data_IF_714041241454
#
_entry.id   IF_714041241454
#
_cell.length_a   1.000
_cell.length_b   1.000
_cell.length_c   1.000
_cell.angle_alpha   90.00
_cell.angle_beta   90.00
_cell.angle_gamma   90.00
#
_symmetry.space_group_name_H-M   'P 1'
#
loop_
_entity.id
_entity.type
_entity.pdbx_description
1 polymer ?
#
# COMPACT_ATOMS: atom_id res chain seq x y z
N UNK A 1 -2.39 4.08 -49.92
CA UNK A 1 -1.96 3.46 -49.34
C UNK A 1 -1.96 4.52 -47.78
N UNK A 2 -3.38 4.82 -47.33
CA UNK A 2 -3.04 5.73 -46.22
C UNK A 2 -2.39 5.48 -44.84
N UNK A 3 -1.80 6.45 -44.35
CA UNK A 3 -1.47 6.12 -43.50
C UNK A 3 -2.41 6.64 -42.17
N UNK A 4 -3.07 5.64 -41.56
CA UNK A 4 -4.01 5.46 -40.19
C UNK A 4 -3.00 5.03 -39.68
N UNK A 5 -2.25 6.02 -38.66
CA UNK A 5 -1.29 5.27 -38.10
C UNK A 5 -1.97 6.13 -36.20
N UNK A 6 -2.09 4.82 -35.13
CA UNK A 6 -3.05 5.46 -34.19
C UNK A 6 -2.65 6.69 -33.08
N UNK A 7 -3.53 7.45 -33.45
CA UNK A 7 -3.45 9.08 -32.58
C UNK A 7 -3.72 9.22 -31.30
N UNK A 8 -3.58 7.96 -30.76
CA UNK A 8 -4.70 7.18 -29.57
C UNK A 8 -3.66 6.90 -28.62
N UNK A 9 -2.69 7.81 -28.11
CA UNK A 9 -2.00 7.01 -27.01
C UNK A 9 -1.14 8.51 -26.11
N UNK A 10 -2.01 9.18 -26.54
CA UNK A 10 -1.67 10.24 -25.67
C UNK A 10 -2.39 10.89 -24.29
N UNK A 11 -2.87 9.51 -23.66
CA UNK A 11 -3.65 9.52 -22.38
C UNK A 11 -2.47 8.95 -21.63
N UNK A 12 -1.78 10.07 -21.45
CA UNK A 12 -0.66 10.17 -20.21
C UNK A 12 -1.81 10.01 -18.85
N UNK A 13 -1.52 8.57 -18.35
CA UNK A 13 -2.39 8.67 -17.25
C UNK A 13 -0.94 9.45 -16.52
N UNK A 14 -2.02 10.96 -15.96
CA UNK A 14 -1.40 11.60 -15.14
C UNK A 14 -2.01 10.71 -13.68
N UNK A 15 -2.40 9.62 -13.38
CA UNK A 15 -2.47 9.31 -11.93
C UNK A 15 -1.59 10.33 -11.23
N UNK A 16 -2.18 11.41 -10.23
CA UNK A 16 -1.63 11.87 -9.99
C UNK A 16 -1.26 11.06 -8.84
N UNK A 17 0.10 11.19 -8.21
CA UNK A 17 0.86 10.28 -7.67
C UNK A 17 0.03 10.63 -5.97
N UNK A 18 -0.14 9.08 -5.82
CA UNK A 18 -1.48 9.01 -4.56
C UNK A 18 -0.67 9.26 -3.35
N UNK A 19 -1.18 10.23 -2.68
CA UNK A 19 -0.04 11.35 -1.55
C UNK A 19 0.12 10.22 -0.80
N UNK A 20 1.54 9.61 -0.70
CA UNK A 20 2.82 8.71 -0.37
C UNK A 20 2.07 8.79 1.23
N UNK A 21 1.67 7.62 1.91
CA UNK A 21 1.60 7.62 3.57
C UNK A 21 2.84 6.73 3.51
N UNK A 22 3.18 7.30 4.90
CA UNK A 22 4.16 6.88 5.74
C UNK A 22 3.30 6.44 6.64
N UNK A 23 4.35 5.17 7.27
CA UNK A 23 3.70 4.19 8.21
C UNK A 23 5.09 3.92 8.72
N UNK A 24 5.04 3.92 10.40
CA UNK A 24 6.02 2.95 10.98
C UNK A 24 5.85 1.55 11.13
N UNK A 25 6.86 1.02 11.04
CA UNK A 25 6.77 -0.56 11.03
C UNK A 25 7.08 -0.88 12.26
N UNK A 26 6.95 -1.57 13.39
CA UNK A 26 7.37 -2.19 14.73
C UNK A 26 7.36 -3.66 14.59
N UNK A 27 8.47 -4.54 14.29
CA UNK A 27 8.84 -6.22 14.33
C UNK A 27 9.51 -6.21 15.55
N UNK A 28 9.27 -7.42 15.71
CA UNK A 28 10.16 -8.44 16.36
C UNK A 28 9.32 -9.67 16.39
N UNK A 29 10.54 -10.60 16.80
CA UNK A 29 10.79 -12.53 16.87
C UNK A 29 10.90 -12.68 17.99
N UNK A 30 9.92 -13.59 18.13
CA UNK A 30 9.67 -14.62 19.41
C UNK A 30 10.44 -16.02 19.92
N UNK A 31 10.22 -16.44 18.27
CA UNK A 31 10.68 -17.46 17.77
C UNK A 31 10.66 -17.90 16.46
N UNK A 32 11.80 -17.56 16.14
CA UNK A 32 12.44 -17.99 14.41
C UNK A 32 11.55 -18.85 13.61
N UNK A 33 10.80 -18.82 12.82
CA UNK A 33 11.14 -18.02 12.11
C UNK A 33 9.62 -17.18 11.88
N UNK A 34 8.88 -16.80 12.77
CA UNK A 34 7.54 -16.08 13.46
C UNK A 34 8.08 -14.81 13.79
N UNK A 35 7.46 -14.10 13.03
CA UNK A 35 7.77 -12.54 12.71
C UNK A 35 6.50 -12.01 13.41
N UNK A 36 5.87 -11.15 14.60
CA UNK A 36 5.21 -10.15 14.94
C UNK A 36 5.08 -8.76 15.07
N UNK A 37 4.60 -7.99 14.70
CA UNK A 37 4.35 -6.53 14.88
C UNK A 37 3.37 -5.69 14.62
N UNK A 38 3.44 -4.67 15.11
CA UNK A 38 2.57 -3.25 14.88
C UNK A 38 2.64 -2.01 14.15
N UNK A 39 1.93 -2.11 13.04
CA UNK A 39 1.59 -0.65 11.89
C UNK A 39 0.75 0.41 12.52
N UNK A 40 1.90 1.78 12.65
CA UNK A 40 1.52 2.65 13.44
C UNK A 40 1.77 3.99 11.96
N UNK A 41 0.42 5.28 12.47
CA UNK A 41 0.85 5.94 11.49
C UNK A 41 1.81 7.61 12.05
N UNK A 42 2.50 8.24 11.06
CA UNK A 42 3.21 9.11 11.78
C UNK A 42 2.82 9.95 12.93
N UNK A 43 1.73 10.38 12.97
CA UNK A 43 1.03 10.73 14.23
C UNK A 43 0.70 9.81 15.56
N UNK A 44 1.18 8.14 15.21
CA UNK A 44 1.17 7.65 16.10
C UNK A 44 -0.52 6.66 16.64
N UNK A 45 -1.02 6.99 16.01
CA UNK A 45 -2.86 6.03 15.88
C UNK A 45 -1.65 5.00 15.12
N UNK A 46 -2.74 3.27 16.25
CA UNK A 46 -2.17 2.21 15.51
C UNK A 46 -2.77 2.03 14.41
N UNK A 47 -2.35 0.97 13.19
CA UNK A 47 -3.59 1.12 12.18
C UNK A 47 -3.53 -0.32 12.51
N UNK A 48 -2.17 -1.11 12.83
CA UNK A 48 -3.05 -2.91 12.80
C UNK A 48 -1.98 -3.26 13.52
N UNK A 49 -2.07 -4.89 13.49
CA UNK A 49 -1.05 -5.78 13.86
C UNK A 49 -0.81 -7.02 13.12
N UNK A 50 0.13 -7.72 12.72
CA UNK A 50 0.28 -8.43 12.51
C UNK A 50 1.30 -9.64 12.73
N UNK A 51 1.22 -11.35 12.28
CA UNK A 51 1.62 -12.13 13.16
C UNK A 51 2.41 -12.96 12.35
N UNK A 52 2.63 -12.70 11.29
CA UNK A 52 3.80 -12.97 9.99
C UNK A 52 4.04 -12.22 8.91
N UNK A 53 4.87 -12.35 8.40
CA UNK A 53 5.25 -11.58 6.75
C UNK A 53 3.81 -11.51 6.04
N UNK A 54 3.11 -12.43 5.60
CA UNK A 54 2.09 -11.94 4.98
C UNK A 54 1.01 -11.38 5.47
N UNK A 55 0.74 -11.20 6.91
CA UNK A 55 -0.22 -10.88 7.73
C UNK A 55 0.44 -9.00 7.68
N UNK A 56 1.78 -8.66 7.44
CA UNK A 56 2.02 -7.53 7.08
C UNK A 56 1.79 -7.39 6.11
N UNK A 57 1.89 -7.92 4.47
CA UNK A 57 2.05 -7.37 3.57
C UNK A 57 0.37 -6.87 3.08
N UNK A 58 -0.23 -7.88 3.31
CA UNK A 58 -1.97 -7.59 3.58
C UNK A 58 -2.56 -6.15 3.89
N UNK A 59 -1.95 -6.18 5.40
CA UNK A 59 -1.80 -4.95 5.80
C UNK A 59 -1.92 -3.82 5.20
N UNK A 60 -0.85 -3.53 4.93
CA UNK A 60 -0.04 -2.93 3.75
C UNK A 60 -0.81 -2.31 2.70
N UNK A 61 -1.18 -3.33 1.85
CA UNK A 61 -1.94 -3.19 0.75
C UNK A 61 -3.19 -2.56 1.17
N UNK A 62 -3.85 -3.18 2.20
CA UNK A 62 -5.38 -2.64 2.76
C UNK A 62 -4.99 -1.11 2.61
N UNK A 63 -3.69 -0.92 3.61
CA UNK A 63 -3.84 0.80 3.90
C UNK A 63 -3.40 1.73 2.25
N UNK A 64 -2.42 1.07 1.32
CA UNK A 64 -2.58 1.56 0.11
C UNK A 64 -3.80 1.86 -0.53
N UNK A 65 -4.54 1.12 -0.65
CA UNK A 65 -5.61 0.68 -1.54
C UNK A 65 -6.13 2.26 -1.45
N UNK A 66 -6.75 2.69 -2.57
CA UNK A 66 -7.21 3.99 -2.62
C UNK A 66 -8.29 3.49 -2.40
N UNK A 67 -9.10 4.42 -1.36
CA UNK A 67 -10.14 4.37 -0.34
C UNK A 67 -11.63 3.95 -0.95
N UNK A 68 -11.75 2.85 -0.75
CA UNK A 68 -13.22 2.12 -0.85
C UNK A 68 -13.79 2.89 0.40
N UNK A 69 -14.29 3.90 0.28
CA UNK A 69 -15.27 4.24 1.15
C UNK A 69 -16.56 3.46 1.29
N UNK A 70 -16.53 2.93 2.09
CA UNK A 70 -17.99 2.54 2.33
C UNK A 70 -18.52 2.99 4.01
N UNK A 71 -19.42 3.59 4.23
CA UNK A 71 -20.53 4.34 4.69
C UNK A 71 -21.29 2.94 5.31
#
# INVERSE_FOLDING_TARGET
>A
MDHDGPRQAKEQLRAEPARARTVIVRWWHDDPPRCRGTVRSLDGEQLGKFDDLDGLIALVRTLVAPGGGTG
#
